data_IF_035964219611
#
_entry.id   IF_035964219611
#
_cell.length_a   1.000
_cell.length_b   1.000
_cell.length_c   1.000
_cell.angle_alpha   90.00
_cell.angle_beta   90.00
_cell.angle_gamma   90.00
#
_symmetry.space_group_name_H-M   'P 1'
#
loop_
_entity.id
_entity.type
_entity.pdbx_description
1 polymer ?
#
# COMPACT_ATOMS: atom_id res chain seq x y z
N UNK A 1 33.20 -6.68 -27.71
CA UNK A 1 32.40 -7.58 -26.79
C UNK A 1 30.82 -7.93 -27.33
N UNK A 2 30.41 -7.49 -28.41
CA UNK A 2 29.31 -7.71 -29.23
C UNK A 2 28.80 -9.29 -29.93
N UNK A 3 29.81 -9.99 -29.61
CA UNK A 3 30.12 -10.97 -30.22
C UNK A 3 29.68 -12.47 -29.09
N UNK A 4 30.00 -12.40 -28.25
CA UNK A 4 29.45 -13.24 -26.82
C UNK A 4 28.07 -13.31 -26.68
N UNK A 5 27.33 -12.38 -26.56
CA UNK A 5 26.17 -12.50 -26.37
C UNK A 5 25.20 -13.18 -27.26
N UNK A 6 25.22 -12.75 -29.00
CA UNK A 6 24.13 -13.83 -29.71
C UNK A 6 24.71 -15.19 -29.68
N UNK A 7 25.61 -15.84 -28.96
CA UNK A 7 26.09 -17.43 -29.00
C UNK A 7 25.23 -17.56 -27.87
N UNK A 8 24.95 -16.70 -26.98
CA UNK A 8 24.40 -17.61 -25.79
C UNK A 8 22.78 -17.83 -25.72
N UNK A 9 21.94 -16.78 -26.72
CA UNK A 9 20.81 -16.85 -27.07
C UNK A 9 20.02 -18.28 -28.11
N UNK A 10 20.89 -18.57 -28.60
CA UNK A 10 21.06 -19.59 -29.64
C UNK A 10 20.92 -20.65 -29.20
N UNK A 11 21.70 -20.76 -28.03
CA UNK A 11 21.58 -22.11 -27.47
C UNK A 11 20.30 -22.71 -26.49
N UNK A 12 19.86 -21.84 -26.10
CA UNK A 12 18.64 -21.39 -25.69
C UNK A 12 17.46 -22.12 -25.92
N UNK A 13 17.54 -21.72 -27.16
CA UNK A 13 16.17 -21.85 -28.02
C UNK A 13 16.79 -23.29 -28.73
N UNK A 14 17.38 -23.73 -28.56
CA UNK A 14 17.35 -24.86 -29.43
C UNK A 14 17.26 -26.33 -28.47
N UNK A 15 17.53 -26.19 -26.88
CA UNK A 15 17.07 -26.95 -25.81
C UNK A 15 15.78 -27.28 -25.61
N UNK A 16 14.79 -26.09 -25.78
CA UNK A 16 13.25 -25.68 -25.52
C UNK A 16 12.85 -26.51 -26.61
N UNK A 17 13.10 -26.51 -27.93
CA UNK A 17 12.41 -26.91 -29.50
C UNK A 17 13.01 -28.51 -29.35
N UNK A 18 14.03 -29.30 -28.91
CA UNK A 18 14.02 -30.93 -28.43
C UNK A 18 13.20 -31.53 -27.37
N UNK A 19 12.86 -30.53 -26.63
CA UNK A 19 12.11 -31.51 -25.21
C UNK A 19 10.24 -31.30 -25.82
N UNK A 20 10.14 -30.35 -26.58
CA UNK A 20 8.52 -30.56 -27.13
C UNK A 20 8.61 -31.44 -28.23
N UNK A 21 9.51 -32.18 -29.09
CA UNK A 21 9.25 -33.03 -29.95
C UNK A 21 9.43 -34.57 -29.48
N UNK A 22 9.83 -34.91 -27.92
CA UNK A 22 9.71 -36.07 -27.36
C UNK A 22 8.74 -36.41 -26.80
N UNK A 23 7.59 -35.50 -26.69
CA UNK A 23 6.71 -35.69 -25.80
C UNK A 23 5.49 -36.19 -26.61
N UNK A 24 5.57 -35.44 -27.75
CA UNK A 24 4.55 -36.06 -28.76
C UNK A 24 4.30 -37.53 -29.79
N UNK A 25 5.67 -38.27 -29.35
CA UNK A 25 5.84 -39.76 -30.05
C UNK A 25 5.60 -40.57 -29.10
N UNK A 26 5.28 -40.21 -27.71
CA UNK A 26 4.69 -41.26 -26.72
C UNK A 26 3.06 -41.21 -26.46
N UNK A 27 2.48 -40.14 -26.88
CA UNK A 27 1.08 -40.09 -27.23
C UNK A 27 0.39 -41.01 -28.09
N UNK A 28 0.61 -41.59 -29.16
CA UNK A 28 0.06 -42.38 -29.81
C UNK A 28 -0.61 -44.09 -30.02
N UNK A 29 0.28 -44.43 -28.97
CA UNK A 29 0.06 -45.37 -28.31
C UNK A 29 -0.67 -46.22 -27.10
N UNK A 30 -1.71 -45.13 -26.99
CA UNK A 30 -2.54 -46.09 -25.80
C UNK A 30 -4.21 -45.15 -25.87
N UNK A 31 -4.60 -45.53 -26.99
CA UNK A 31 -6.11 -45.07 -27.53
C UNK A 31 -6.88 -46.78 -27.56
N UNK A 32 -7.32 -46.62 -26.19
CA UNK A 32 -8.01 -47.65 -25.78
C UNK A 32 -8.15 -47.94 -24.22
N UNK A 33 -8.54 -47.17 -23.94
CA UNK A 33 -9.26 -46.93 -22.16
C UNK A 33 -10.14 -46.25 -21.77
N UNK A 34 -11.60 -46.07 -22.02
CA UNK A 34 -12.35 -44.83 -21.69
C UNK A 34 -12.24 -44.60 -20.30
N UNK A 35 -11.33 -44.04 -19.66
CA UNK A 35 -11.46 -43.43 -18.00
C UNK A 35 -12.27 -42.47 -18.22
N UNK A 36 -13.68 -42.10 -17.58
CA UNK A 36 -14.07 -40.62 -17.11
C UNK A 36 -13.25 -39.96 -16.00
N UNK A 37 -12.02 -38.89 -16.84
CA UNK A 37 -11.26 -38.70 -15.76
C UNK A 37 -12.06 -37.25 -15.26
N UNK A 38 -12.15 -37.34 -13.75
CA UNK A 38 -12.88 -36.36 -13.13
C UNK A 38 -12.15 -35.10 -13.69
N UNK A 39 -12.78 -33.80 -14.22
CA UNK A 39 -12.38 -32.56 -14.56
C UNK A 39 -12.14 -32.02 -13.22
N UNK A 40 -11.06 -32.22 -12.53
CA UNK A 40 -10.80 -31.12 -11.50
C UNK A 40 -10.39 -29.94 -11.85
N UNK A 41 -11.16 -29.09 -11.70
CA UNK A 41 -11.42 -27.25 -12.36
C UNK A 41 -10.03 -26.95 -10.93
N UNK A 42 -8.84 -26.66 -11.49
CA UNK A 42 -7.73 -26.25 -10.96
C UNK A 42 -7.91 -25.18 -10.81
N UNK A 43 -8.55 -24.61 -9.12
CA UNK A 43 -8.87 -22.59 -9.43
C UNK A 43 -7.40 -22.77 -9.00
N UNK A 44 -7.03 -21.85 -10.27
CA UNK A 44 -5.68 -21.15 -10.35
C UNK A 44 -5.70 -19.93 -9.48
N UNK A 45 -5.55 -19.83 -7.85
CA UNK A 45 -5.42 -18.62 -7.34
C UNK A 45 -4.40 -18.23 -7.94
N UNK A 46 -4.52 -17.03 -8.56
CA UNK A 46 -3.60 -16.07 -8.83
C UNK A 46 -3.15 -15.44 -7.64
N UNK A 47 -2.03 -15.80 -7.18
CA UNK A 47 -0.91 -14.70 -5.95
C UNK A 47 -1.25 -13.86 -6.96
N UNK A 48 -1.76 -12.65 -5.97
CA UNK A 48 -1.00 -11.42 -6.62
C UNK A 48 0.08 -10.95 -5.91
N UNK A 49 1.13 -11.36 -6.44
CA UNK A 49 2.17 -10.81 -6.06
C UNK A 49 2.69 -9.52 -5.95
N UNK A 50 2.81 -9.34 -4.64
CA UNK A 50 2.58 -7.34 -4.32
C UNK A 50 3.95 -7.10 -4.10
N UNK A 51 4.54 -6.56 -5.55
CA UNK A 51 5.82 -6.42 -5.04
C UNK A 51 5.71 -4.85 -3.85
N UNK A 52 6.66 -5.49 -3.02
CA UNK A 52 6.82 -4.50 -1.71
C UNK A 52 8.40 -4.20 -1.58
N UNK A 53 7.85 -2.96 -1.92
CA UNK A 53 8.87 -1.96 -2.01
C UNK A 53 9.77 -1.16 -0.87
N UNK A 54 11.06 -0.99 -0.46
CA UNK A 54 11.07 0.00 0.50
C UNK A 54 11.36 1.41 0.29
N UNK A 55 10.51 1.89 1.07
CA UNK A 55 10.30 3.47 0.68
C UNK A 55 10.68 4.19 1.83
N UNK A 56 11.47 5.88 1.51
CA UNK A 56 12.38 6.42 2.56
C UNK A 56 11.06 8.15 2.44
N UNK A 57 11.16 8.92 3.06
CA UNK A 57 10.77 10.12 3.36
C UNK A 57 11.08 10.95 4.20
N UNK A 58 10.52 12.30 4.14
CA UNK A 58 10.87 13.06 5.17
C UNK A 58 9.48 13.92 5.75
N UNK A 59 8.80 14.19 6.77
CA UNK A 59 7.74 14.56 7.49
C UNK A 59 8.19 16.33 8.04
N UNK A 60 8.25 17.27 7.08
CA UNK A 60 8.25 18.51 7.46
C UNK A 60 7.18 19.15 7.86
N UNK A 61 7.01 20.40 8.50
CA UNK A 61 5.39 21.17 8.68
C UNK A 61 6.18 22.64 7.52
N UNK A 62 5.07 23.40 7.32
CA UNK A 62 5.01 24.38 6.51
C UNK A 62 6.02 25.47 6.36
N UNK A 63 6.70 25.54 7.84
CA UNK A 63 7.89 26.32 8.04
C UNK A 63 8.91 25.65 7.40
N UNK A 64 8.90 24.46 7.13
CA UNK A 64 10.67 23.64 7.01
C UNK A 64 10.65 22.80 7.77
N UNK A 65 10.46 22.48 8.62
CA UNK A 65 10.82 21.81 10.20
C UNK A 65 10.49 20.71 10.18
N UNK A 66 11.21 19.95 10.43
CA UNK A 66 10.87 18.25 10.53
C UNK A 66 10.27 18.07 11.71
N UNK A 67 9.21 17.46 11.65
CA UNK A 67 8.49 16.76 12.30
C UNK A 67 8.35 15.22 12.98
N UNK A 68 8.94 15.43 14.37
CA UNK A 68 9.63 14.51 14.95
C UNK A 68 8.49 13.28 15.61
N UNK A 69 8.00 12.16 15.40
CA UNK A 69 6.92 11.03 16.39
C UNK A 69 5.70 11.32 15.50
N UNK A 70 5.93 12.10 14.33
CA UNK A 70 4.70 11.55 12.86
C UNK A 70 4.16 10.38 12.80
N UNK A 71 3.19 10.16 12.64
CA UNK A 71 2.46 8.93 12.77
C UNK A 71 2.47 8.22 11.08
N UNK A 72 2.76 7.51 10.12
CA UNK A 72 3.04 7.00 8.78
C UNK A 72 2.36 5.36 8.52
N UNK A 73 1.15 5.87 8.39
CA UNK A 73 0.63 3.94 8.42
C UNK A 73 -0.28 4.05 6.81
N UNK A 74 0.26 2.40 6.02
CA UNK A 74 -0.52 2.58 4.93
C UNK A 74 -1.80 2.40 5.24
N UNK A 75 -2.92 2.89 4.61
CA UNK A 75 -4.52 3.01 4.66
C UNK A 75 -4.97 1.54 3.97
N UNK A 76 -5.47 1.23 5.15
CA UNK A 76 -6.08 -0.36 4.58
C UNK A 76 -4.97 -1.46 5.54
N UNK A 77 -4.22 -1.17 6.12
CA UNK A 77 -3.13 -1.90 6.88
C UNK A 77 -2.73 -1.57 8.08
N UNK A 78 -2.70 -2.43 8.96
CA UNK A 78 -1.91 -2.19 10.22
C UNK A 78 -0.34 -2.13 10.18
N UNK A 79 0.07 -2.05 8.80
CA UNK A 79 1.56 -1.29 8.20
C UNK A 79 1.87 -0.12 8.54
N UNK A 80 2.99 0.32 9.64
CA UNK A 80 3.32 1.89 9.88
C UNK A 80 4.57 2.35 10.56
N UNK A 81 5.23 3.26 10.64
CA UNK A 81 6.23 3.65 11.30
C UNK A 81 5.83 4.91 11.84
N UNK A 82 7.07 5.18 12.70
CA UNK A 82 7.15 6.79 13.04
C UNK A 82 8.60 7.29 12.26
N UNK A 83 8.31 8.83 12.52
CA UNK A 83 9.09 9.97 12.00
C UNK A 83 10.27 9.77 13.20
N UNK A 84 11.75 9.80 12.57
CA UNK A 84 12.76 10.13 13.79
C UNK A 84 12.73 11.46 14.01
N UNK A 85 13.98 12.06 14.67
CA UNK A 85 14.68 13.52 15.33
C UNK A 85 14.69 14.02 14.04
N UNK A 86 14.94 13.62 13.10
CA UNK A 86 15.17 14.33 11.64
C UNK A 86 13.92 14.28 10.89
N UNK A 87 12.87 13.58 11.06
CA UNK A 87 11.80 13.66 10.78
C UNK A 87 11.43 12.66 9.21
N UNK A 88 12.68 11.90 9.85
CA UNK A 88 12.82 10.55 8.82
C UNK A 88 11.95 9.54 8.85
N UNK A 89 11.39 8.73 7.86
CA UNK A 89 11.11 7.43 8.12
C UNK A 89 11.12 6.59 6.69
N UNK A 90 11.03 5.42 7.27
CA UNK A 90 11.58 4.08 6.13
C UNK A 90 10.30 3.20 6.47
N UNK A 91 9.72 2.75 5.38
CA UNK A 91 8.61 1.85 5.32
C UNK A 91 8.03 0.80 4.37
N UNK A 92 8.08 -0.71 4.35
CA UNK A 92 7.92 -1.46 3.13
C UNK A 92 6.40 -1.27 2.86
N UNK A 93 6.11 -1.01 1.51
CA UNK A 93 4.88 -0.62 0.84
C UNK A 93 4.98 -1.39 -0.33
N UNK A 94 3.94 -1.61 -0.75
CA UNK A 94 3.74 -1.66 -2.66
C UNK A 94 3.28 -0.43 -3.01
N UNK A 95 4.04 -0.66 -4.70
CA UNK A 95 3.31 0.35 -5.52
C UNK A 95 1.67 0.77 -5.52
N UNK A 96 1.76 2.15 -5.78
CA UNK A 96 0.09 2.64 -5.44
C UNK A 96 -0.25 2.27 -4.42
N UNK A 97 -0.04 2.16 -2.93
CA UNK A 97 -0.14 2.00 -1.83
C UNK A 97 -0.39 3.65 -1.30
N UNK A 98 -1.29 3.57 -0.39
CA UNK A 98 -2.01 4.98 -0.05
C UNK A 98 -1.06 5.08 1.58
N UNK A 99 -0.59 6.14 1.53
CA UNK A 99 0.04 6.57 2.79
C UNK A 99 -0.55 7.70 3.73
N UNK A 100 -1.26 7.68 4.82
CA UNK A 100 -1.88 8.51 5.56
C UNK A 100 -0.93 8.97 6.70
N UNK A 101 -0.59 10.13 6.84
CA UNK A 101 0.81 10.82 7.59
C UNK A 101 -0.12 12.01 8.59
N UNK A 102 0.41 11.61 10.07
CA UNK A 102 -0.50 11.95 11.10
C UNK A 102 0.22 12.75 12.32
N UNK A 103 -0.31 13.60 12.74
CA UNK A 103 0.47 14.21 13.77
C UNK A 103 -0.34 15.37 14.74
N UNK A 104 -0.34 15.29 16.22
CA UNK A 104 -1.47 16.39 16.63
C UNK A 104 -0.83 17.86 16.69
N UNK A 105 -2.08 18.27 16.47
CA UNK A 105 -1.92 19.49 15.86
C UNK A 105 -1.95 19.81 14.17
N UNK A 106 -2.18 18.82 13.44
CA UNK A 106 -2.16 19.18 12.30
C UNK A 106 -2.92 18.74 10.91
N UNK A 107 -3.04 18.53 10.24
CA UNK A 107 -4.12 18.37 9.10
C UNK A 107 -3.26 17.01 9.08
N UNK A 108 -4.31 15.61 8.67
CA UNK A 108 -3.63 14.40 8.33
C UNK A 108 -3.32 14.98 6.45
N UNK A 109 -2.36 14.38 6.15
CA UNK A 109 -2.22 14.19 4.57
C UNK A 109 -2.02 12.87 3.86
N UNK A 110 -2.17 12.65 2.83
CA UNK A 110 -2.47 11.18 2.14
C UNK A 110 -1.91 11.20 0.78
N UNK A 111 -0.51 10.20 0.70
CA UNK A 111 0.04 10.15 -0.42
C UNK A 111 -0.29 8.86 -1.36
N UNK A 112 0.28 8.96 -2.64
CA UNK A 112 -0.25 7.40 -2.94
C UNK A 112 1.51 7.74 -3.32
N UNK A 113 2.07 6.20 -3.31
CA UNK A 113 3.05 5.29 -2.71
C UNK A 113 3.39 4.96 -5.05
N UNK A 114 4.14 5.61 -5.48
CA UNK A 114 4.59 5.67 -7.07
C UNK A 114 6.05 4.60 -7.25
N UNK A 115 6.56 4.85 -8.07
CA UNK A 115 7.91 4.31 -8.46
C UNK A 115 9.02 4.92 -7.43
N UNK A 116 8.74 6.20 -7.39
CA UNK A 116 10.19 6.83 -6.36
C UNK A 116 10.48 6.58 -5.29
N UNK A 117 11.55 6.44 -4.70
CA UNK A 117 11.92 5.54 -3.61
C UNK A 117 11.61 6.82 -1.97
N UNK A 118 11.99 8.70 -2.51
CA UNK A 118 11.66 8.96 -1.61
C UNK A 118 10.74 10.02 -1.87
N UNK A 119 10.26 10.36 -0.90
CA UNK A 119 8.95 11.08 -0.47
C UNK A 119 9.07 12.50 0.49
N UNK A 120 8.81 13.54 -0.11
CA UNK A 120 8.81 14.61 1.17
C UNK A 120 7.55 15.06 1.35
N UNK A 121 7.32 15.48 2.37
CA UNK A 121 5.53 15.35 2.91
C UNK A 121 5.66 16.57 3.83
N UNK A 122 4.53 17.79 3.35
CA UNK A 122 4.42 18.79 4.03
C UNK A 122 3.43 18.70 4.60
N UNK A 123 3.33 18.81 6.27
CA UNK A 123 2.14 18.82 7.07
C UNK A 123 1.60 20.39 7.30
N UNK A 124 0.64 20.17 7.05
CA UNK A 124 -0.25 21.96 7.71
C UNK A 124 -0.97 22.16 9.23
N UNK A 125 -0.34 23.33 9.66
CA UNK A 125 -1.17 23.26 11.14
C UNK A 125 -2.68 22.89 11.30
N UNK A 126 -3.18 22.72 12.09
CA UNK A 126 -4.53 22.61 12.03
C UNK A 126 -5.24 23.60 13.02
N UNK A 127 -5.57 25.36 12.46
CA UNK A 127 -5.72 26.09 12.55
C UNK A 127 -6.90 26.01 13.34
N UNK A 128 -8.10 25.17 12.65
CA UNK A 128 -9.71 24.95 13.12
C UNK A 128 -10.05 24.03 14.26
N UNK A 129 -8.93 23.59 14.99
CA UNK A 129 -9.21 23.11 16.06
C UNK A 129 -9.72 23.96 17.34
N UNK A 130 -9.36 25.20 17.23
CA UNK A 130 -9.59 25.82 18.53
C UNK A 130 -11.32 26.43 17.60
N UNK A 131 -12.13 26.26 17.58
CA UNK A 131 -13.39 26.28 17.43
C UNK A 131 -14.43 25.67 19.13
N UNK A 132 -13.99 27.33 19.62
CA UNK A 132 -14.48 27.31 20.95
C UNK A 132 -15.83 26.50 21.24
N UNK A 133 -15.45 25.35 22.33
CA UNK A 133 -16.35 24.87 22.46
C UNK A 133 -17.49 25.63 23.52
N UNK A 134 -18.11 26.62 23.16
CA UNK A 134 -19.54 27.10 23.76
C UNK A 134 -19.98 26.24 24.27
N UNK A 135 -19.88 25.58 25.57
CA UNK A 135 -20.69 25.34 26.76
C UNK A 135 -21.92 25.98 26.92
N UNK A 136 -22.78 25.89 25.76
CA UNK A 136 -24.22 25.77 25.90
C UNK A 136 -24.95 25.43 27.25
N UNK A 137 -24.95 26.34 28.42
CA UNK A 137 -25.59 26.43 29.54
C UNK A 137 -27.10 25.84 29.64
N UNK A 138 -27.54 24.52 29.82
CA UNK A 138 -28.30 24.26 29.78
C UNK A 138 -29.28 25.03 30.82
N UNK A 139 -29.69 26.08 31.04
CA UNK A 139 -30.03 26.74 32.15
C UNK A 139 -31.55 27.70 31.50
N UNK A 140 -32.55 27.01 31.05
CA UNK A 140 -33.97 27.54 30.60
C UNK A 140 -34.82 27.22 32.04
N UNK A 141 -34.30 27.98 33.22
CA UNK A 141 -35.26 28.33 34.02
C UNK A 141 -36.71 28.96 33.81
N UNK A 142 -37.58 28.00 33.53
CA UNK A 142 -38.53 28.54 33.69
C UNK A 142 -39.53 29.06 34.70
N UNK A 143 -39.63 30.38 34.85
CA UNK A 143 -40.24 31.12 36.11
C UNK A 143 -41.76 30.87 35.46
N UNK A 144 -42.22 30.26 36.47
CA UNK A 144 -43.67 29.93 36.89
C UNK A 144 -44.14 30.99 37.59
N UNK A 145 -44.81 32.47 37.18
CA UNK A 145 -45.76 32.84 37.80
C UNK A 145 -46.15 32.00 38.86
N UNK A 146 -46.76 32.42 39.95
CA UNK A 146 -47.49 31.70 41.16
C UNK A 146 -48.00 32.98 40.93
N UNK A 147 -49.01 33.77 40.57
CA UNK A 147 -49.89 35.00 40.79
C UNK A 147 -51.08 33.92 41.63
N UNK A 148 -51.51 34.02 42.83
CA UNK A 148 -52.24 33.33 43.68
C UNK A 148 -53.10 34.70 44.96
N UNK A 149 -54.08 34.86 44.71
CA UNK A 149 -55.19 35.60 44.94
C UNK A 149 -54.96 35.17 46.72
#
# INVERSE_FOLDING_TARGET
MQFYQKRRENCVKTHVILKKASFYACLTLFAGMAFPMPLWASLSTAIVQQHVKQITGIVKDANGDPVIGANVVQVGSTNGTITDVDGKFTLNVSVGAKLKVSYIGYNDQQITVSNSNSYTIILKEDTESLDEVVVVGYGTQKKVNLTGS
#
